data_IF_569760449557
#
_entry.id   IF_569760449557
#
_cell.length_a   1.000
_cell.length_b   1.000
_cell.length_c   1.000
_cell.angle_alpha   90.00
_cell.angle_beta   90.00
_cell.angle_gamma   90.00
#
_symmetry.space_group_name_H-M   'P 1'
#
loop_
_entity.id
_entity.type
_entity.pdbx_description
1 polymer ?
#
# COMPACT_ATOMS: atom_id res chain seq x y z
N UNK A 1 7.35 11.31 -12.89
CA UNK A 1 8.19 11.15 -13.76
C UNK A 1 8.36 12.44 -14.63
N UNK A 2 7.75 13.04 -15.02
CA UNK A 2 8.21 14.91 -16.07
C UNK A 2 8.85 15.59 -15.15
N UNK A 3 8.86 15.52 -13.77
CA UNK A 3 9.68 16.39 -12.64
C UNK A 3 11.38 15.69 -12.85
N UNK A 4 11.30 14.67 -13.19
CA UNK A 4 12.86 13.54 -13.48
C UNK A 4 13.49 13.96 -14.87
N UNK A 5 12.62 13.89 -15.36
CA UNK A 5 12.57 14.25 -17.08
C UNK A 5 13.34 15.26 -17.62
N UNK A 6 12.32 16.50 -16.79
CA UNK A 6 12.68 17.92 -16.87
C UNK A 6 14.48 17.97 -16.44
N UNK A 7 14.82 17.50 -14.79
CA UNK A 7 15.97 17.35 -14.52
C UNK A 7 16.79 17.13 -15.67
N UNK A 8 16.62 15.86 -15.94
CA UNK A 8 17.68 15.25 -16.54
C UNK A 8 17.73 15.92 -18.05
N UNK A 9 17.04 16.50 -18.71
CA UNK A 9 17.59 17.64 -20.01
C UNK A 9 18.60 18.66 -19.43
N UNK A 10 18.18 19.66 -18.55
CA UNK A 10 18.95 20.86 -17.72
C UNK A 10 20.19 20.07 -17.44
N UNK A 11 20.21 18.51 -17.12
CA UNK A 11 21.81 18.02 -16.53
C UNK A 11 22.59 17.84 -17.69
N UNK A 12 21.94 17.87 -19.06
CA UNK A 12 22.23 17.16 -20.10
C UNK A 12 22.33 15.58 -20.26
N UNK A 13 21.62 14.68 -19.21
CA UNK A 13 21.51 13.44 -19.05
C UNK A 13 21.01 12.71 -20.26
N UNK A 14 19.43 13.41 -20.27
CA UNK A 14 19.04 13.26 -21.88
C UNK A 14 18.48 14.25 -23.39
N UNK A 15 18.24 13.81 -24.27
CA UNK A 15 17.72 14.97 -24.89
C UNK A 15 16.27 15.60 -24.97
N UNK A 16 16.19 16.87 -25.04
CA UNK A 16 15.03 17.46 -24.91
C UNK A 16 13.85 17.07 -25.79
N UNK A 17 13.71 15.68 -26.57
CA UNK A 17 13.07 15.10 -27.54
C UNK A 17 12.29 13.92 -26.21
N UNK A 18 13.27 13.56 -25.22
CA UNK A 18 12.72 12.71 -24.22
C UNK A 18 11.33 13.19 -23.57
N UNK A 19 12.11 14.54 -23.11
CA UNK A 19 10.93 15.32 -22.24
C UNK A 19 9.68 15.13 -23.09
N UNK A 20 9.72 15.76 -24.36
CA UNK A 20 8.28 15.90 -25.35
C UNK A 20 8.05 14.55 -25.15
N UNK A 21 8.47 13.54 -25.58
CA UNK A 21 7.42 12.16 -25.45
C UNK A 21 7.23 11.56 -24.48
N UNK A 22 7.52 12.05 -22.77
CA UNK A 22 7.15 11.53 -21.99
C UNK A 22 5.86 12.87 -21.45
N UNK A 23 5.64 13.63 -21.88
CA UNK A 23 4.54 14.89 -22.03
C UNK A 23 3.13 14.88 -22.99
N UNK A 24 3.89 14.00 -23.81
CA UNK A 24 2.67 13.78 -24.86
C UNK A 24 1.61 12.59 -24.72
N UNK A 25 0.82 12.93 -23.80
CA UNK A 25 -0.09 12.15 -23.01
C UNK A 25 -0.81 10.86 -24.31
N UNK A 26 -0.78 11.67 -25.97
CA UNK A 26 -1.20 10.47 -27.07
C UNK A 26 -0.09 9.11 -27.35
N UNK A 27 0.95 9.36 -26.36
CA UNK A 27 2.26 8.45 -26.94
C UNK A 27 2.27 7.38 -25.32
N UNK A 28 2.19 8.01 -24.42
CA UNK A 28 2.47 7.75 -23.33
C UNK A 28 1.23 8.32 -22.42
N UNK A 29 1.27 7.29 -20.59
CA UNK A 29 0.30 7.99 -19.84
C UNK A 29 0.78 7.35 -18.98
N UNK A 30 0.53 7.99 -17.71
CA UNK A 30 0.93 7.07 -15.91
C UNK A 30 -0.01 7.07 -15.05
N UNK A 31 -0.97 5.82 -15.30
CA UNK A 31 -2.36 6.07 -14.39
C UNK A 31 -1.92 5.53 -13.16
N UNK A 32 -2.70 6.61 -12.13
CA UNK A 32 -2.41 6.40 -10.93
C UNK A 32 -2.83 5.02 -10.26
N UNK A 33 -2.03 4.45 -9.58
CA UNK A 33 -2.61 3.02 -8.43
C UNK A 33 -2.55 3.30 -6.93
N UNK A 34 -3.62 2.63 -6.43
CA UNK A 34 -3.84 2.02 -4.87
C UNK A 34 -3.74 1.03 -4.91
N UNK A 35 -3.16 0.56 -3.70
CA UNK A 35 -3.09 -0.97 -3.31
C UNK A 35 -3.57 -0.90 -1.97
N UNK A 36 -4.36 -1.98 -1.56
CA UNK A 36 -3.75 -2.24 0.13
C UNK A 36 -3.00 -3.62 0.02
N UNK A 37 -1.45 -3.34 0.32
CA UNK A 37 -0.48 -4.26 0.45
C UNK A 37 0.36 -3.72 1.49
N UNK A 38 0.57 -4.84 2.28
CA UNK A 38 2.16 -4.40 3.14
C UNK A 38 2.71 -5.85 2.91
N UNK A 39 4.38 -4.82 3.13
CA UNK A 39 5.46 -5.78 2.41
C UNK A 39 6.49 -6.28 3.41
N UNK A 40 5.85 -7.09 4.78
CA UNK A 40 7.54 -7.19 5.48
C UNK A 40 8.45 -7.82 5.35
N UNK A 41 9.70 -7.87 5.78
CA UNK A 41 10.83 -8.37 5.51
C UNK A 41 10.31 -9.88 5.39
N UNK A 42 11.51 -10.43 3.81
CA UNK A 42 11.50 -11.38 3.88
C UNK A 42 11.64 -12.67 5.26
N UNK A 43 10.78 -13.59 4.79
CA UNK A 43 10.49 -14.62 6.13
C UNK A 43 11.25 -16.05 5.81
N UNK A 44 11.84 -16.63 6.64
CA UNK A 44 12.45 -17.63 6.55
C UNK A 44 11.56 -19.27 6.19
N UNK A 45 10.40 -19.19 6.91
CA UNK A 45 9.07 -19.75 6.12
C UNK A 45 8.59 -20.09 5.21
N UNK A 46 8.37 -18.65 4.45
CA UNK A 46 8.29 -18.33 2.90
C UNK A 46 9.48 -18.72 2.16
N UNK A 47 10.68 -18.23 2.94
CA UNK A 47 11.78 -18.95 1.74
C UNK A 47 11.84 -20.59 1.42
N UNK A 48 11.59 -20.80 2.47
CA UNK A 48 11.71 -22.99 2.61
C UNK A 48 10.53 -23.33 1.80
N UNK A 49 9.49 -22.73 2.15
CA UNK A 49 8.01 -22.71 1.48
C UNK A 49 8.30 -22.70 -0.28
N UNK A 50 8.82 -21.89 -0.69
CA UNK A 50 9.59 -21.70 -2.49
C UNK A 50 10.48 -22.50 -2.65
N UNK A 51 11.36 -22.90 -1.83
CA UNK A 51 12.67 -23.96 -2.04
C UNK A 51 11.65 -25.14 -2.12
N UNK A 52 10.37 -25.84 -1.68
CA UNK A 52 10.02 -26.90 -1.83
C UNK A 52 9.31 -27.10 -3.13
N UNK A 53 8.69 -25.63 -3.65
CA UNK A 53 8.17 -25.21 -4.80
C UNK A 53 9.19 -25.47 -6.05
N UNK A 54 10.11 -26.31 -5.68
CA UNK A 54 11.59 -26.02 -6.80
C UNK A 54 11.80 -24.50 -7.49
N UNK A 55 11.77 -23.48 -6.23
CA UNK A 55 12.02 -22.17 -6.52
C UNK A 55 13.88 -22.11 -6.07
N UNK A 56 15.06 -21.99 -6.77
CA UNK A 56 16.25 -21.71 -6.58
C UNK A 56 16.60 -20.63 -6.59
N UNK A 57 17.74 -20.09 -5.33
CA UNK A 57 18.48 -19.43 -5.46
C UNK A 57 17.63 -17.97 -4.56
N UNK A 58 16.87 -18.41 -3.78
CA UNK A 58 15.34 -17.49 -3.08
C UNK A 58 16.13 -16.96 -1.46
N UNK A 59 17.20 -16.88 -0.82
CA UNK A 59 17.98 -16.63 -0.16
C UNK A 59 18.16 -15.12 -0.27
N UNK A 60 17.78 -14.56 1.03
CA UNK A 60 17.62 -13.12 1.43
C UNK A 60 19.44 -12.36 0.93
N UNK A 61 19.39 -11.40 1.06
CA UNK A 61 20.58 -10.55 1.17
C UNK A 61 20.23 -9.58 1.61
N UNK A 62 21.15 -9.39 2.74
CA UNK A 62 21.63 -8.03 4.04
C UNK A 62 22.39 -7.12 2.97
N UNK A 63 21.83 -5.83 3.13
CA UNK A 63 23.00 -4.76 2.25
C UNK A 63 24.10 -4.29 3.60
N UNK A 64 24.90 -3.65 2.71
CA UNK A 64 25.71 -3.20 3.93
C UNK A 64 25.06 -1.91 4.76
N UNK A 65 23.81 -1.24 3.92
CA UNK A 65 23.13 -0.36 4.30
C UNK A 65 22.01 -1.52 5.78
N UNK A 66 22.13 -2.59 6.18
CA UNK A 66 21.02 -3.61 6.50
C UNK A 66 19.42 -3.06 6.04
N UNK A 67 19.39 -2.89 4.80
CA UNK A 67 17.90 -3.17 4.16
C UNK A 67 17.92 -4.84 3.73
N UNK A 68 17.16 -5.27 3.73
CA UNK A 68 16.94 -6.64 3.29
C UNK A 68 16.42 -7.33 1.60
N UNK A 69 17.13 -7.85 0.89
CA UNK A 69 16.57 -8.46 -0.46
C UNK A 69 16.30 -9.44 -0.82
N UNK A 70 15.38 -9.86 -1.06
CA UNK A 70 14.72 -11.19 -1.68
C UNK A 70 14.48 -11.44 -3.33
N UNK A 71 14.29 -12.47 -3.93
CA UNK A 71 13.83 -12.38 -4.78
C UNK A 71 12.23 -12.98 -4.57
N UNK A 72 12.05 -12.80 -3.78
CA UNK A 72 10.29 -13.13 -3.47
C UNK A 72 10.01 -11.72 -2.49
N UNK A 73 8.83 -11.68 -2.70
CA UNK A 73 8.11 -11.11 -1.62
C UNK A 73 6.87 -11.59 -0.42
N UNK A 74 7.13 -11.50 0.28
CA UNK A 74 6.47 -12.06 1.86
C UNK A 74 5.33 -10.67 1.98
N UNK A 75 3.79 -11.13 1.37
CA UNK A 75 2.81 -10.25 1.48
C UNK A 75 1.92 -11.30 1.99
N UNK A 76 0.80 -10.25 2.29
CA UNK A 76 -0.51 -10.74 2.40
C UNK A 76 -1.14 -10.95 1.45
N UNK A 77 -2.65 -11.51 1.38
CA UNK A 77 -3.55 -11.66 0.46
C UNK A 77 -4.04 -9.98 0.37
N UNK A 78 -4.02 -9.63 -1.19
CA UNK A 78 -4.18 -8.07 -1.34
C UNK A 78 -5.96 -7.57 -1.56
N UNK A 79 -6.49 -6.99 -0.87
CA UNK A 79 -7.74 -6.81 -0.50
C UNK A 79 -8.35 -6.23 -1.66
N UNK A 80 -7.31 -5.13 -2.49
CA UNK A 80 -7.78 -4.73 -3.73
C UNK A 80 -6.77 -3.96 -4.32
N UNK A 81 -6.80 -3.70 -5.55
CA UNK A 81 -5.96 -2.98 -6.40
C UNK A 81 -6.46 -2.33 -7.50
N UNK A 82 -6.80 -0.59 -7.29
CA UNK A 82 -7.31 0.34 -8.11
C UNK A 82 -6.52 0.71 -8.98
N UNK A 83 -6.60 0.67 -10.25
CA UNK A 83 -5.87 1.66 -11.36
C UNK A 83 -6.60 2.55 -12.05
N UNK A 84 -6.29 3.94 -12.24
CA UNK A 84 -6.92 5.04 -13.16
C UNK A 84 -6.88 4.21 -14.52
N UNK A 85 -8.09 4.58 -14.82
CA UNK A 85 -8.09 4.05 -15.92
C UNK A 85 -8.14 5.32 -17.39
N UNK A 86 -7.03 5.91 -17.49
CA UNK A 86 -6.32 6.41 -18.23
C UNK A 86 -5.19 5.65 -19.15
N UNK A 87 -5.30 4.96 -20.19
CA UNK A 87 -4.21 5.02 -21.04
C UNK A 87 -5.12 5.00 -22.64
N UNK A 88 -4.16 5.41 -23.59
CA UNK A 88 -4.45 5.77 -24.93
C UNK A 88 -3.63 4.71 -25.92
N UNK A 89 -3.34 3.80 -25.74
CA UNK A 89 -2.85 2.65 -26.44
C UNK A 89 -3.97 1.20 -26.01
N UNK A 90 -4.62 1.42 -25.42
CA UNK A 90 -5.49 0.12 -25.20
C UNK A 90 -4.54 -0.23 -23.64
N UNK A 91 -5.41 -1.07 -22.65
CA UNK A 91 -4.74 -1.53 -21.09
C UNK A 91 -5.11 -3.39 -21.21
N UNK A 92 -4.28 -3.58 -20.63
CA UNK A 92 -4.67 -5.04 -20.33
C UNK A 92 -5.70 -5.61 -19.54
N UNK A 93 -6.88 -6.08 -19.52
CA UNK A 93 -7.94 -6.48 -19.14
C UNK A 93 -7.61 -7.36 -17.85
N UNK A 94 -7.03 -6.35 -17.10
CA UNK A 94 -6.83 -6.85 -15.53
C UNK A 94 -8.57 -7.06 -14.41
N UNK A 95 -9.29 -5.82 -14.59
CA UNK A 95 -10.22 -6.50 -14.21
C UNK A 95 -10.84 -7.41 -14.21
N UNK A 96 -10.32 -8.84 -15.09
CA UNK A 96 -10.68 -10.15 -14.97
C UNK A 96 -10.03 -10.57 -13.91
N UNK A 97 -9.05 -10.22 -13.35
CA UNK A 97 -8.22 -10.60 -12.13
C UNK A 97 -8.52 -9.66 -10.77
N UNK A 98 -9.66 -8.61 -10.91
CA UNK A 98 -10.03 -8.21 -10.05
C UNK A 98 -9.77 -6.65 -9.61
N UNK A 99 -9.02 -6.71 -10.53
CA UNK A 99 -8.40 -5.24 -10.69
C UNK A 99 -9.58 -3.71 -11.16
N UNK A 100 -9.85 -3.06 -9.99
CA UNK A 100 -10.75 -1.78 -10.09
C UNK A 100 -10.31 -1.17 -11.41
N UNK A 101 -10.67 -0.70 -12.26
CA UNK A 101 -10.42 0.51 -12.87
C UNK A 101 -11.56 1.66 -12.66
N UNK A 102 -11.11 2.93 -12.55
CA UNK A 102 -11.76 4.09 -12.01
C UNK A 102 -11.03 5.61 -12.42
N UNK A 103 -11.77 6.36 -12.52
CA UNK A 103 -11.08 7.56 -12.96
C UNK A 103 -10.25 8.26 -11.12
N UNK A 104 -9.69 9.18 -11.82
CA UNK A 104 -8.49 9.56 -10.77
C UNK A 104 -9.19 10.36 -9.35
N UNK A 105 -10.31 10.50 -9.66
CA UNK A 105 -10.82 11.17 -8.43
C UNK A 105 -11.03 10.17 -7.68
N UNK A 106 -12.00 8.65 -8.03
CA UNK A 106 -12.16 7.72 -7.35
C UNK A 106 -10.81 7.14 -6.67
N UNK A 107 -9.43 7.02 -7.10
CA UNK A 107 -8.33 6.40 -7.15
C UNK A 107 -7.69 7.46 -5.92
N UNK A 108 -7.77 8.94 -5.46
CA UNK A 108 -7.70 9.97 -4.75
C UNK A 108 -8.80 9.79 -3.48
N UNK A 109 -9.82 9.47 -4.15
CA UNK A 109 -10.61 9.16 -2.73
C UNK A 109 -10.40 7.45 -1.51
N UNK A 110 -9.91 6.84 -2.64
CA UNK A 110 -9.72 5.54 -1.97
C UNK A 110 -8.09 5.58 -0.99
N UNK A 111 -7.41 6.33 -1.68
CA UNK A 111 -5.81 6.95 -0.74
C UNK A 111 -6.58 7.46 0.87
N UNK A 112 -7.32 8.78 0.41
CA UNK A 112 -8.18 9.51 1.50
C UNK A 112 -8.62 8.64 2.50
N UNK A 113 -9.53 7.92 2.07
CA UNK A 113 -10.01 6.81 3.08
C UNK A 113 -9.24 6.10 3.71
N UNK A 114 -7.77 4.85 2.71
CA UNK A 114 -7.10 4.25 3.60
C UNK A 114 -6.26 5.58 4.63
N UNK A 115 -5.30 6.11 3.60
CA UNK A 115 -3.99 6.85 4.49
C UNK A 115 -4.75 8.14 5.75
N UNK A 116 -5.90 8.63 5.74
CA UNK A 116 -6.26 9.98 6.22
C UNK A 116 -6.94 9.56 7.54
N UNK A 117 -7.94 8.17 7.22
CA UNK A 117 -9.16 7.76 8.05
C UNK A 117 -8.96 6.49 8.32
N UNK A 118 -8.76 5.20 7.68
CA UNK A 118 -8.97 4.08 8.25
C UNK A 118 -8.03 3.09 8.48
N UNK A 119 -6.53 3.27 8.73
CA UNK A 119 -5.29 2.61 8.42
C UNK A 119 -4.41 3.65 9.39
N UNK A 120 -3.84 4.75 8.68
CA UNK A 120 -2.82 5.85 9.59
C UNK A 120 -3.23 6.04 10.93
N UNK A 121 -3.94 7.00 10.58
CA UNK A 121 -4.25 7.34 12.27
C UNK A 121 -4.48 5.70 13.51
N UNK A 122 -5.26 4.76 13.18
CA UNK A 122 -5.33 4.20 13.90
C UNK A 122 -3.95 3.25 14.42
N UNK A 123 -2.83 3.23 13.59
CA UNK A 123 -1.43 3.12 13.66
C UNK A 123 -0.57 4.32 14.46
N UNK A 124 -1.07 5.24 14.27
CA UNK A 124 -0.38 6.48 14.78
C UNK A 124 -0.81 6.68 16.23
N UNK A 125 -2.01 6.36 16.49
CA UNK A 125 -2.57 6.50 17.80
C UNK A 125 -1.73 4.79 18.96
N UNK A 126 -1.49 3.75 17.70
CA UNK A 126 -0.76 2.85 18.50
C UNK A 126 0.79 2.91 18.89
N UNK A 127 1.03 3.49 17.59
CA UNK A 127 2.53 3.83 17.98
C UNK A 127 3.03 4.69 19.30
N UNK A 128 2.24 5.35 19.46
CA UNK A 128 2.12 6.60 20.83
C UNK A 128 2.01 5.90 22.04
N UNK A 129 0.71 5.27 22.17
CA UNK A 129 0.15 5.12 23.72
C UNK A 129 0.32 3.60 23.96
N UNK A 130 0.85 2.61 22.71
CA UNK A 130 1.17 1.57 23.15
C UNK A 130 2.94 1.86 23.52
N UNK A 131 3.79 2.70 22.74
CA UNK A 131 4.83 2.82 23.18
C UNK A 131 5.16 3.17 24.84
N UNK A 132 3.89 4.19 25.02
CA UNK A 132 4.13 4.71 26.59
C UNK A 132 4.07 3.97 27.41
N UNK A 133 2.98 2.76 27.08
CA UNK A 133 2.46 1.94 28.07
C UNK A 133 3.71 0.48 27.77
N UNK A 134 4.67 1.01 27.25
CA UNK A 134 6.11 -0.38 26.84
C UNK A 134 5.84 -1.14 26.28
N UNK A 135 4.78 -1.41 24.97
CA UNK A 135 4.64 -2.20 24.28
C UNK A 135 5.39 -1.84 23.06
N UNK A 136 5.92 -3.07 22.27
CA UNK A 136 6.50 -2.82 21.16
C UNK A 136 6.34 -3.85 19.78
N UNK A 137 4.74 -4.50 20.07
CA UNK A 137 4.53 -5.18 19.05
C UNK A 137 3.11 -4.69 19.01
N UNK A 138 2.61 -4.00 17.98
CA UNK A 138 1.04 -4.15 17.65
C UNK A 138 0.16 -5.01 17.93
N UNK A 139 0.10 -6.50 17.96
CA UNK A 139 -0.34 -7.38 18.15
C UNK A 139 -0.56 -7.48 19.76
N UNK A 140 0.55 -7.76 20.30
CA UNK A 140 0.25 -6.95 22.14
C UNK A 140 -0.89 -5.77 22.52
N UNK A 141 -0.81 -4.97 21.77
CA UNK A 141 -1.16 -4.09 22.12
C UNK A 141 -2.67 -3.87 21.27
N UNK A 142 -3.21 -4.69 20.52
CA UNK A 142 -4.79 -5.43 20.51
C UNK A 142 -4.86 -6.19 21.10
N UNK A 143 -4.01 -6.96 21.87
CA UNK A 143 -4.49 -8.00 22.82
C UNK A 143 -4.72 -7.32 24.08
N UNK A 144 -4.28 -5.91 24.70
CA UNK A 144 -4.55 -5.53 25.31
C UNK A 144 -6.24 -4.93 24.90
N UNK A 145 -7.08 -5.30 26.31
CA UNK A 145 -8.37 -4.56 25.73
C UNK A 145 -8.63 -2.97 26.20
N UNK A 146 -7.78 -2.36 26.82
CA UNK A 146 -8.01 -0.71 27.09
C UNK A 146 -7.70 -0.22 25.46
N UNK A 147 -6.23 -0.72 25.23
CA UNK A 147 -5.87 0.22 23.93
C UNK A 147 -6.93 -0.63 22.46
N UNK A 148 -6.86 -1.28 22.47
CA UNK A 148 -8.56 -2.27 21.26
C UNK A 148 -9.34 -1.39 21.80
N UNK A 149 -10.13 -1.08 22.62
CA UNK A 149 -11.32 -0.18 22.85
C UNK A 149 -11.44 0.97 22.66
N UNK A 150 -9.92 1.72 22.82
CA UNK A 150 -9.40 2.86 22.43
C UNK A 150 -9.47 3.05 20.62
N UNK A 151 -8.55 2.33 20.39
CA UNK A 151 -8.63 2.22 18.81
C UNK A 151 -9.45 1.83 17.98
N UNK A 152 -10.67 0.91 19.00
CA UNK A 152 -12.21 1.02 18.06
C UNK A 152 -12.68 2.45 18.26
N UNK A 153 -12.68 3.04 19.36
CA UNK A 153 -13.14 4.04 19.38
C UNK A 153 -12.58 5.26 18.26
N UNK A 154 -11.49 5.33 18.05
CA UNK A 154 -10.84 6.33 17.32
C UNK A 154 -11.19 6.29 15.90
N UNK A 155 -11.47 4.62 15.36
CA UNK A 155 -11.49 4.66 14.40
C UNK A 155 -13.26 4.81 13.63
N UNK A 156 -14.07 4.04 14.48
CA UNK A 156 -15.85 4.03 14.61
C UNK A 156 -16.25 5.01 15.06
N UNK A 157 -16.03 5.44 16.17
CA UNK A 157 -16.64 7.03 16.56
C UNK A 157 -15.86 8.26 16.01
N UNK A 158 -15.01 8.81 15.92
CA UNK A 158 -14.38 9.73 15.41
C UNK A 158 -13.83 9.77 13.93
N UNK A 159 -13.18 8.73 13.47
CA UNK A 159 -12.90 9.02 12.39
C UNK A 159 -13.75 8.53 10.79
N UNK A 160 -14.87 7.15 11.36
CA UNK A 160 -15.99 7.06 10.29
C UNK A 160 -16.83 8.08 9.49
N UNK A 161 -17.43 9.13 10.73
CA UNK A 161 -18.18 9.82 10.24
C UNK A 161 -17.89 10.77 9.64
N UNK A 162 -16.31 10.94 9.58
CA UNK A 162 -15.43 11.92 8.37
C UNK A 162 -15.10 11.36 7.48
N UNK A 163 -14.59 9.93 7.21
CA UNK A 163 -14.70 9.14 6.15
C UNK A 163 -14.97 9.55 4.67
N UNK A 164 -14.12 9.93 4.03
CA UNK A 164 -14.12 9.84 2.37
C UNK A 164 -14.48 8.54 1.59
N UNK A 165 -15.84 8.44 1.23
CA UNK A 165 -16.34 6.70 0.73
C UNK A 165 -15.53 7.08 -0.46
N UNK A 166 -14.95 6.26 -1.09
CA UNK A 166 -14.96 5.97 -2.69
C UNK A 166 -15.76 6.08 -3.76
N UNK A 167 -17.07 4.82 -2.52
CA UNK A 167 -18.28 4.32 -3.83
C UNK A 167 -18.05 2.86 -4.46
N UNK A 168 -16.90 2.60 -4.27
CA UNK A 168 -16.07 1.16 -4.97
C UNK A 168 -15.78 0.51 -4.03
N UNK A 169 -15.63 0.73 -2.88
CA UNK A 169 -15.02 0.16 -1.22
C UNK A 169 -15.93 0.42 -0.55
N UNK A 170 -15.81 -0.49 0.39
CA UNK A 170 -16.78 0.01 1.66
C UNK A 170 -16.05 0.23 2.77
N UNK A 171 -16.09 1.30 3.33
CA UNK A 171 -14.92 2.17 4.14
C UNK A 171 -14.93 1.22 6.03
N UNK A 172 -16.57 0.81 5.90
CA UNK A 172 -16.80 -0.16 7.13
C UNK A 172 -15.87 -1.40 7.10
N UNK A 173 -15.73 -2.28 6.22
CA UNK A 173 -15.31 -3.12 5.84
C UNK A 173 -13.97 -3.21 5.60
N UNK A 174 -13.39 -2.25 5.34
CA UNK A 174 -11.90 -2.42 5.50
C UNK A 174 -11.45 -1.79 6.58
N UNK A 175 -11.76 -0.82 7.56
CA UNK A 175 -11.21 -0.43 8.54
C UNK A 175 -12.21 -2.06 9.52
N UNK A 176 -13.10 -2.23 9.57
CA UNK A 176 -12.96 -3.60 9.97
C UNK A 176 -12.01 -4.91 10.37
N UNK A 177 -11.80 -4.79 8.75
CA UNK A 177 -10.67 -5.99 8.63
C UNK A 177 -9.09 -5.35 9.10
N UNK A 178 -9.08 -3.85 8.98
CA UNK A 178 -7.75 -3.35 9.92
C UNK A 178 -7.94 -3.92 11.06
N UNK A 179 -9.08 -3.55 11.92
CA UNK A 179 -9.02 -3.69 13.66
C UNK A 179 -9.20 -4.96 13.86
N UNK A 180 -9.75 -5.70 13.59
CA UNK A 180 -10.08 -7.39 13.74
C UNK A 180 -9.54 -8.15 13.07
N UNK A 181 -8.35 -8.04 11.91
CA UNK A 181 -7.42 -9.10 11.55
C UNK A 181 -5.84 -8.66 11.25
N UNK A 182 -5.91 -7.41 10.91
CA UNK A 182 -4.63 -7.47 10.65
C UNK A 182 -3.69 -6.11 11.53
N UNK A 183 -4.10 -5.53 12.35
CA UNK A 183 -3.60 -5.24 13.89
C UNK A 183 -3.32 -6.52 14.64
N UNK A 184 -4.38 -7.27 14.61
CA UNK A 184 -4.27 -8.20 15.81
C UNK A 184 -3.23 -9.28 15.42
N UNK A 185 -3.00 -9.10 14.35
CA UNK A 185 -2.09 -10.30 13.53
C UNK A 185 -0.45 -10.05 13.56
N UNK A 186 0.01 -10.65 14.30
CA UNK A 186 1.66 -10.36 14.01
C UNK A 186 2.87 -10.37 12.96
#
# INVERSE_FOLDING_TARGET
VHAYASKWVEQGLVPAEFLAYVQDETKITFPWSMIDKITPRPDAKVQDMLAKDGFEDNYTIVTEKHTFTAPFVNAEETQYLCIEDHYTNGRPPLELGGVLYCDRETVDKIEKMKVCTCLNPLHTAMSIYGCMLGYTLISAEMADEDLRSFIQKIGYIEAMPVVVDPGVLNPYEFIGAVINRRLPNP
#
